data_IF_959329587178
#
_entry.id   IF_959329587178
#
_cell.length_a   1.000
_cell.length_b   1.000
_cell.length_c   1.000
_cell.angle_alpha   90.00
_cell.angle_beta   90.00
_cell.angle_gamma   90.00
#
_symmetry.space_group_name_H-M   'P 1'
#
loop_
_entity.id
_entity.type
_entity.pdbx_description
1 polymer ?
#
# COMPACT_ATOMS: atom_id res chain seq x y z
N UNK A 1 -10.17 14.01 -10.93
CA UNK A 1 -9.78 13.51 -9.95
C UNK A 1 -8.23 13.11 -10.03
N UNK A 2 -6.82 13.72 -9.11
CA UNK A 2 -5.98 13.13 -9.65
C UNK A 2 -6.05 12.00 -8.80
N UNK A 3 -6.19 10.33 -9.12
CA UNK A 3 -5.59 9.35 -8.10
C UNK A 3 -4.45 9.56 -7.97
N UNK A 4 -4.20 9.92 -6.74
CA UNK A 4 -2.65 10.03 -6.45
C UNK A 4 -2.97 8.84 -5.05
N UNK A 5 -2.34 7.88 -4.64
CA UNK A 5 -1.79 6.77 -4.05
C UNK A 5 -1.32 7.29 -2.64
N UNK A 6 -2.37 6.93 -1.61
CA UNK A 6 -1.76 7.29 -0.13
C UNK A 6 -0.27 6.36 0.30
N UNK A 7 0.29 6.75 1.04
CA UNK A 7 1.69 6.29 1.24
C UNK A 7 1.37 4.92 1.45
N UNK A 8 0.64 4.54 2.98
CA UNK A 8 0.40 2.73 3.39
C UNK A 8 -0.13 2.18 1.90
N UNK A 9 -1.12 2.73 0.97
CA UNK A 9 -1.36 2.24 -0.13
C UNK A 9 -0.61 2.04 -1.06
N UNK A 10 0.53 2.76 -1.09
CA UNK A 10 1.84 2.48 -1.74
C UNK A 10 2.76 1.57 -1.48
N UNK A 11 2.41 1.44 0.04
CA UNK A 11 3.75 0.25 1.07
C UNK A 11 2.80 -0.61 0.66
N UNK A 12 1.22 -0.67 0.80
CA UNK A 12 0.84 -2.71 0.35
C UNK A 12 0.99 -3.13 -0.85
N UNK A 13 0.87 -2.04 -1.96
CA UNK A 13 0.92 -2.27 -3.37
C UNK A 13 2.59 -2.47 -3.93
N UNK A 14 3.60 -2.13 -3.07
CA UNK A 14 5.42 -2.37 -3.73
C UNK A 14 5.00 -3.38 -2.88
N UNK A 15 5.06 -3.59 -1.60
CA UNK A 15 5.11 -5.27 -0.63
C UNK A 15 4.07 -6.27 -1.67
N UNK A 16 3.40 -6.16 -2.15
CA UNK A 16 2.37 -7.32 -2.79
C UNK A 16 3.34 -7.22 -4.14
N UNK A 17 4.39 -6.52 -5.11
CA UNK A 17 4.77 -6.50 -5.90
C UNK A 17 6.65 -6.96 -5.48
N UNK A 18 7.00 -7.54 -4.35
CA UNK A 18 8.42 -7.38 -4.04
C UNK A 18 9.25 -5.99 -4.54
N UNK A 19 8.48 -4.92 -4.47
CA UNK A 19 9.40 -3.36 -4.24
C UNK A 19 9.69 -2.90 -3.54
N UNK A 20 9.24 -2.81 -2.36
CA UNK A 20 9.86 -2.57 -1.14
C UNK A 20 11.24 -2.70 -0.88
N UNK A 21 12.26 -1.55 -0.39
CA UNK A 21 13.37 -1.83 -0.21
C UNK A 21 13.74 -2.46 1.30
N UNK A 22 14.95 -2.82 1.50
CA UNK A 22 15.90 -3.41 2.58
C UNK A 22 15.11 -3.36 3.95
N UNK A 23 15.02 -1.95 4.59
CA UNK A 23 14.02 -1.84 5.57
C UNK A 23 12.54 -2.26 5.58
N UNK A 24 12.07 -1.62 4.44
CA UNK A 24 10.48 -1.50 4.52
C UNK A 24 9.98 -3.19 4.45
N UNK A 25 10.86 -3.85 3.43
CA UNK A 25 10.94 -5.52 3.40
C UNK A 25 10.57 -5.94 4.75
N UNK A 26 11.03 -5.92 5.76
CA UNK A 26 11.11 -5.93 7.09
C UNK A 26 10.06 -5.94 7.99
N UNK A 27 10.00 -4.22 7.60
CA UNK A 27 8.27 -4.26 8.02
C UNK A 27 7.49 -4.13 7.78
N UNK A 28 6.86 -4.41 6.35
CA UNK A 28 5.67 -5.05 6.11
C UNK A 28 5.15 -6.56 6.67
N UNK A 29 6.81 -7.29 6.72
CA UNK A 29 6.90 -8.89 6.71
C UNK A 29 6.41 -9.00 8.51
N UNK A 30 7.18 -7.59 9.63
CA UNK A 30 6.67 -7.49 11.04
C UNK A 30 5.80 -7.09 11.30
N UNK A 31 5.16 -6.52 10.65
CA UNK A 31 3.61 -5.99 10.46
C UNK A 31 2.66 -6.93 9.99
N UNK A 32 2.67 -7.83 9.53
CA UNK A 32 1.96 -8.74 9.08
C UNK A 32 2.11 -10.08 9.74
N UNK A 33 2.76 -10.15 10.48
CA UNK A 33 3.40 -11.16 11.32
C UNK A 33 3.07 -10.94 12.96
N UNK A 34 2.44 -9.58 13.13
CA UNK A 34 2.84 -8.84 14.53
C UNK A 34 1.39 -9.42 15.30
N UNK A 35 1.11 -9.82 16.37
CA UNK A 35 0.05 -9.87 17.27
C UNK A 35 -0.90 -8.48 17.50
N UNK A 36 -1.95 -8.58 17.90
CA UNK A 36 -3.04 -7.07 18.64
C UNK A 36 -1.82 -5.96 19.10
N UNK A 37 -0.63 -6.47 20.35
CA UNK A 37 -0.12 -5.69 20.98
C UNK A 37 1.29 -4.91 20.09
N UNK A 38 1.95 -5.76 19.82
CA UNK A 38 2.71 -5.41 18.64
C UNK A 38 2.82 -4.75 17.73
N UNK A 39 1.44 -4.65 17.06
CA UNK A 39 0.54 -3.89 15.83
C UNK A 39 0.35 -2.34 16.24
N UNK A 40 -0.09 -2.39 17.97
CA UNK A 40 -0.09 -1.33 18.54
C UNK A 40 0.89 -0.55 18.87
N UNK A 41 2.09 -1.20 18.78
CA UNK A 41 3.39 -0.51 18.46
C UNK A 41 4.16 -0.16 18.15
N UNK A 42 3.62 -1.08 16.30
CA UNK A 42 4.20 -0.74 15.60
C UNK A 42 3.40 0.55 14.58
N UNK A 43 2.10 0.97 15.38
CA UNK A 43 1.33 2.29 14.74
C UNK A 43 1.71 2.77 15.23
N UNK A 44 2.15 3.68 16.60
CA UNK A 44 3.36 4.57 16.75
C UNK A 44 4.53 5.68 15.66
N UNK A 45 5.04 4.26 15.49
CA UNK A 45 6.35 4.61 14.39
C UNK A 45 5.81 4.49 12.87
N UNK A 46 4.83 3.85 12.74
CA UNK A 46 4.06 3.21 11.17
C UNK A 46 2.88 3.34 11.45
N UNK A 47 2.36 4.43 11.59
CA UNK A 47 0.70 4.47 11.61
C UNK A 47 -0.14 4.07 10.45
N UNK A 48 0.08 4.91 9.23
CA UNK A 48 0.10 4.78 7.78
C UNK A 48 0.28 3.14 6.99
N UNK A 49 1.42 2.79 7.47
CA UNK A 49 1.67 1.33 7.01
C UNK A 49 0.57 0.34 7.72
N UNK A 50 1.04 0.16 8.91
CA UNK A 50 0.21 -0.21 9.78
C UNK A 50 -1.34 -0.02 9.23
N UNK A 51 -2.04 0.60 9.34
CA UNK A 51 -3.06 1.00 8.72
C UNK A 51 -3.65 0.40 7.46
N UNK A 52 -2.88 0.42 6.31
CA UNK A 52 -3.09 0.06 5.44
C UNK A 52 -2.67 -1.77 5.03
N UNK A 53 -2.18 -2.02 6.32
CA UNK A 53 -1.55 -3.31 6.19
C UNK A 53 -3.16 -4.31 7.04
N UNK A 54 -3.56 -3.32 8.08
CA UNK A 54 -5.44 -3.90 8.38
C UNK A 54 -6.14 -3.86 7.37
N UNK A 55 -5.98 -2.70 6.36
CA UNK A 55 -7.23 -2.82 5.56
C UNK A 55 -7.21 -3.63 4.60
N UNK A 56 -5.91 -3.77 4.24
CA UNK A 56 -5.72 -5.15 3.25
C UNK A 56 -5.86 -6.58 3.96
N UNK A 57 -5.90 -6.89 5.06
CA UNK A 57 -5.98 -7.64 5.67
C UNK A 57 -7.28 -8.17 6.26
N UNK A 58 -8.37 -7.61 6.72
CA UNK A 58 -9.79 -7.19 7.12
C UNK A 58 -10.74 -6.45 6.64
N UNK A 59 -10.51 -5.52 5.10
CA UNK A 59 -11.36 -5.37 4.87
C UNK A 59 -11.54 -5.89 3.18
N UNK A 60 -12.63 -6.94 2.89
CA UNK A 60 -13.38 -6.92 1.74
C UNK A 60 -13.08 -6.18 0.89
N UNK A 61 -12.47 -6.26 -0.52
CA UNK A 61 -12.59 -5.36 -1.28
C UNK A 61 -11.50 -4.58 -1.39
N UNK A 62 -10.61 -4.24 -0.29
CA UNK A 62 -9.51 -3.12 -0.30
C UNK A 62 -8.75 -3.03 -1.60
N UNK A 63 -8.03 -4.29 -1.39
CA UNK A 63 -7.56 -4.79 -2.47
C UNK A 63 -7.41 -4.62 -4.29
N UNK A 64 -8.80 -4.82 -3.88
CA UNK A 64 -9.03 -4.80 -5.73
C UNK A 64 -9.37 -3.81 -6.25
N UNK A 65 -10.32 -2.64 -4.92
CA UNK A 65 -10.33 -1.44 -5.40
C UNK A 65 -8.76 -0.67 -5.84
N UNK A 66 -7.60 -0.79 -4.82
CA UNK A 66 -6.34 -0.41 -4.61
C UNK A 66 -5.78 -0.77 -6.59
N UNK A 67 -5.88 -1.25 -6.61
CA UNK A 67 -5.71 -2.43 -7.69
C UNK A 67 -6.12 -1.65 -9.50
N UNK A 68 -7.63 -1.23 -8.99
CA UNK A 68 -8.29 -0.52 -10.04
C UNK A 68 -7.65 0.95 -10.08
N UNK A 69 -7.55 1.82 -8.90
CA UNK A 69 -7.00 2.82 -8.86
C UNK A 69 -5.91 3.13 -9.41
N UNK A 70 -4.81 1.97 -9.20
CA UNK A 70 -3.60 1.86 -9.67
C UNK A 70 -3.89 1.87 -11.64
N UNK A 71 -4.65 0.91 -11.79
CA UNK A 71 -4.96 0.63 -13.29
C UNK A 71 -5.56 1.91 -14.01
N UNK A 72 -6.18 2.80 -13.26
CA UNK A 72 -6.81 4.32 -14.00
C UNK A 72 -5.60 5.25 -14.24
N UNK A 73 -4.82 5.27 -13.14
CA UNK A 73 -3.59 6.03 -13.01
C UNK A 73 -2.26 5.57 -14.05
N UNK A 74 -2.07 4.32 -14.49
CA UNK A 74 -1.38 3.68 -15.37
C UNK A 74 -2.04 4.57 -16.66
N UNK A 75 -3.44 4.34 -17.23
CA UNK A 75 -4.12 4.59 -18.71
C UNK A 75 -4.39 5.76 -18.52
N UNK A 76 -3.90 7.05 -17.75
CA UNK A 76 -3.71 8.30 -17.62
C UNK A 76 -2.71 8.97 -17.64
N UNK A 77 -1.67 7.84 -17.54
CA UNK A 77 -0.08 9.02 -17.94
C UNK A 77 0.22 8.21 -19.24
N UNK A 78 -0.67 7.51 -19.96
CA UNK A 78 -0.11 6.15 -20.83
C UNK A 78 -0.67 7.78 -21.93
N UNK A 79 -1.90 8.18 -21.78
CA UNK A 79 -2.14 9.12 -22.66
C UNK A 79 -2.17 10.19 -22.85
N UNK A 80 -0.86 10.78 -21.39
CA UNK A 80 -0.41 11.86 -21.91
C UNK A 80 0.82 11.89 -22.60
N UNK A 81 1.48 10.30 -21.89
CA UNK A 81 2.91 10.23 -23.06
C UNK A 81 2.65 10.34 -24.40
N UNK A 82 1.59 9.96 -25.18
CA UNK A 82 0.90 10.23 -26.65
C UNK A 82 0.59 11.34 -27.12
N UNK A 83 1.08 12.36 -26.28
CA UNK A 83 0.22 13.80 -26.79
C UNK A 83 1.45 14.97 -26.14
N UNK A 84 2.43 14.41 -25.89
CA UNK A 84 3.86 15.29 -25.91
C UNK A 84 5.15 14.77 -27.33
#
# INVERSE_FOLDING_TARGET
MKYEMTKGERFVYFWQHNMLGSFMSILAEAISAADAKNTAKLALGFPEEVEAMRNFSNMDGWWVNLREKVQAMKEENHDKSNVS
#
